data_IF_668649921917
#
_entry.id   IF_668649921917
#
_cell.length_a   1.000
_cell.length_b   1.000
_cell.length_c   1.000
_cell.angle_alpha   90.00
_cell.angle_beta   90.00
_cell.angle_gamma   90.00
#
_symmetry.space_group_name_H-M   'P 1'
#
loop_
_entity.id
_entity.type
_entity.pdbx_description
1 polymer ?
#
# COMPACT_ATOMS: atom_id res chain seq x y z
N UNK A 1 18.35 -26.54 3.00
CA UNK A 1 17.30 -26.34 4.37
C UNK A 1 16.83 -24.68 4.02
N UNK A 2 15.60 -24.92 3.18
CA UNK A 2 15.60 -23.04 3.10
C UNK A 2 14.78 -22.68 4.57
N UNK A 3 15.96 -21.84 5.04
CA UNK A 3 15.56 -21.17 6.13
C UNK A 3 14.22 -19.76 6.02
N UNK A 4 13.13 -20.00 5.75
CA UNK A 4 12.25 -19.16 5.77
C UNK A 4 12.73 -17.48 6.83
N UNK A 5 13.01 -16.80 5.88
CA UNK A 5 13.62 -15.74 6.54
C UNK A 5 12.69 -15.31 7.67
N UNK A 6 12.66 -15.05 8.86
CA UNK A 6 12.02 -14.17 9.98
C UNK A 6 11.50 -13.16 9.37
N UNK A 7 10.29 -12.45 9.22
CA UNK A 7 9.78 -11.14 9.00
C UNK A 7 10.58 -10.37 9.43
N UNK A 8 11.63 -8.96 8.57
CA UNK A 8 11.84 -8.23 8.94
C UNK A 8 10.72 -7.60 9.29
N UNK A 9 10.55 -7.35 10.95
CA UNK A 9 9.44 -6.12 11.39
C UNK A 9 9.83 -4.82 11.25
N UNK A 10 11.31 -4.50 10.80
CA UNK A 10 11.84 -2.96 10.30
C UNK A 10 11.46 -2.54 9.30
N UNK A 11 10.35 -2.09 9.07
CA UNK A 11 9.49 -0.99 7.79
C UNK A 11 10.58 -0.30 8.47
N UNK A 12 11.68 0.06 7.35
CA UNK A 12 12.47 1.99 7.50
C UNK A 12 11.55 2.56 6.61
N UNK A 13 12.20 3.75 7.28
CA UNK A 13 11.32 5.01 7.58
C UNK A 13 12.56 5.72 6.18
N UNK A 14 12.66 6.26 4.74
CA UNK A 14 12.86 6.95 3.82
C UNK A 14 12.22 8.17 3.74
N UNK A 15 12.91 9.34 3.06
CA UNK A 15 12.21 10.63 2.89
C UNK A 15 12.68 10.46 1.23
N UNK A 16 11.17 10.78 0.47
CA UNK A 16 10.83 10.48 -0.54
C UNK A 16 10.80 11.69 -1.11
N UNK A 17 10.55 12.22 -2.20
CA UNK A 17 10.51 13.70 -3.32
C UNK A 17 9.42 13.88 -4.39
N UNK A 18 7.88 13.13 -4.11
CA UNK A 18 6.97 12.97 -4.75
C UNK A 18 5.75 13.83 -5.08
N UNK A 19 6.60 15.02 -4.65
CA UNK A 19 5.40 16.53 -4.67
C UNK A 19 6.21 17.46 -4.41
N UNK A 20 7.77 17.38 -5.07
CA UNK A 20 8.40 18.39 -4.80
C UNK A 20 8.94 18.93 -3.46
N UNK A 21 8.68 18.18 -2.76
CA UNK A 21 8.41 18.47 -1.16
C UNK A 21 9.04 17.16 -0.43
N UNK A 22 10.09 16.78 0.37
CA UNK A 22 10.48 15.90 0.95
C UNK A 22 9.46 15.22 1.83
N UNK A 23 8.80 14.03 2.08
CA UNK A 23 7.55 13.30 2.83
C UNK A 23 8.32 11.59 3.15
N UNK A 24 8.09 11.75 4.41
CA UNK A 24 8.22 10.16 4.86
C UNK A 24 7.94 8.95 4.62
N UNK A 25 8.60 7.87 3.95
CA UNK A 25 7.67 6.37 3.34
C UNK A 25 7.95 5.69 4.25
N UNK A 26 7.17 4.84 4.37
CA UNK A 26 7.49 3.29 5.13
C UNK A 26 7.84 2.82 3.74
N UNK A 27 9.12 2.23 4.05
CA UNK A 27 9.49 1.21 2.72
C UNK A 27 9.81 -0.37 3.57
N UNK A 28 9.83 -1.67 2.93
CA UNK A 28 10.48 -2.93 2.73
C UNK A 28 11.40 -3.00 1.94
N UNK A 29 12.05 -3.36 2.27
CA UNK A 29 13.24 -3.44 1.47
C UNK A 29 14.01 -4.99 1.44
N UNK A 30 12.98 -6.20 1.94
CA UNK A 30 13.47 -7.02 1.94
C UNK A 30 12.71 -8.18 1.14
N UNK A 31 11.48 -7.75 1.14
CA UNK A 31 10.29 -8.68 0.65
C UNK A 31 10.31 -8.53 -0.82
N UNK A 32 10.78 -9.73 -1.42
CA UNK A 32 10.90 -10.09 -2.86
C UNK A 32 11.54 -9.24 -3.39
N UNK A 33 12.69 -9.14 -3.03
CA UNK A 33 14.29 -8.28 -3.35
C UNK A 33 14.23 -6.76 -2.48
N UNK A 34 13.07 -6.71 -1.77
CA UNK A 34 12.97 -5.30 -1.57
C UNK A 34 12.42 -3.73 -2.86
N UNK A 35 12.92 -2.68 -2.35
CA UNK A 35 12.37 -1.21 -2.71
C UNK A 35 10.72 -1.36 -2.98
N UNK A 36 9.88 -1.94 -2.01
CA UNK A 36 8.38 -1.42 -2.06
C UNK A 36 8.18 -0.36 -1.14
N UNK A 37 7.20 0.38 -1.55
CA UNK A 37 6.65 1.72 -0.63
C UNK A 37 5.11 0.90 -0.47
N UNK A 38 4.91 1.48 1.24
CA UNK A 38 4.39 1.25 1.64
C UNK A 38 2.88 2.07 1.64
N UNK A 39 2.03 1.68 1.28
CA UNK A 39 0.90 3.02 0.63
C UNK A 39 -0.13 2.51 1.87
N UNK A 40 -0.10 1.56 2.27
CA UNK A 40 -1.39 1.36 3.53
C UNK A 40 -0.76 -0.15 4.82
N UNK A 41 -1.28 0.30 5.57
CA UNK A 41 -0.91 -0.87 6.42
C UNK A 41 -2.01 -0.56 7.64
N UNK A 42 -2.81 -1.88 8.05
CA UNK A 42 -3.59 -2.30 9.31
C UNK A 42 -2.80 -2.79 10.47
N UNK A 43 -2.83 -2.25 11.74
CA UNK A 43 -2.46 -3.40 12.65
C UNK A 43 -3.38 -3.84 13.91
N UNK A 44 -3.04 -4.83 14.53
CA UNK A 44 -3.75 -5.80 15.39
C UNK A 44 -3.78 -4.62 16.55
N UNK A 45 -3.41 -3.64 17.05
CA UNK A 45 -3.41 -2.39 17.64
C UNK A 45 -4.38 -1.35 17.41
N UNK A 46 -4.86 -1.30 16.65
CA UNK A 46 -6.13 -0.33 16.28
C UNK A 46 -7.22 -0.69 17.30
N UNK A 47 -7.19 0.07 18.52
CA UNK A 47 -8.30 -0.08 19.82
C UNK A 47 -9.72 0.10 19.33
N UNK A 48 -10.13 1.18 18.37
CA UNK A 48 -11.34 1.71 17.82
C UNK A 48 -11.44 1.51 15.98
N UNK A 49 -12.50 0.63 15.76
CA UNK A 49 -12.26 0.95 14.28
C UNK A 49 -12.76 2.21 13.65
N UNK A 50 -12.63 3.11 14.17
CA UNK A 50 -12.91 4.57 13.61
C UNK A 50 -12.10 5.28 13.20
N UNK A 51 -10.63 4.47 13.30
CA UNK A 51 -9.10 5.08 13.22
C UNK A 51 -8.93 5.41 11.64
N UNK A 52 -10.09 4.44 10.25
CA UNK A 52 -9.99 4.91 9.02
C UNK A 52 -11.48 5.34 8.70
N UNK A 53 -12.57 5.55 9.74
CA UNK A 53 -13.50 6.61 9.12
C UNK A 53 -13.28 7.95 9.37
N UNK A 54 -12.00 8.38 8.27
CA UNK A 54 -11.67 9.59 8.06
C UNK A 54 -12.53 10.49 6.49
N UNK A 55 -12.13 11.95 6.98
CA UNK A 55 -13.14 12.62 5.95
C UNK A 55 -12.04 12.52 3.80
N UNK A 56 -12.94 13.31 3.70
CA UNK A 56 -12.26 13.07 2.15
C UNK A 56 -10.82 13.33 2.22
N UNK A 57 -10.74 14.90 2.82
CA UNK A 57 -8.78 15.22 3.15
C UNK A 57 -8.15 15.01 3.57
N UNK A 58 -8.85 13.63 5.06
CA UNK A 58 -7.09 12.80 5.07
C UNK A 58 -6.87 11.81 4.47
N UNK A 59 -7.75 11.39 3.94
CA UNK A 59 -7.29 10.12 2.63
C UNK A 59 -6.88 10.73 1.48
N UNK A 60 -6.86 12.32 1.39
CA UNK A 60 -6.33 13.07 0.43
C UNK A 60 -4.76 13.46 0.41
N UNK A 61 -4.34 13.62 1.72
CA UNK A 61 -3.57 13.79 2.45
C UNK A 61 -2.14 13.15 3.24
N UNK A 62 -3.17 12.03 3.70
CA UNK A 62 -2.82 10.80 4.33
C UNK A 62 -3.37 10.93 5.42
N UNK A 63 -2.95 10.00 6.32
CA UNK A 63 -2.90 9.87 8.10
C UNK A 63 -2.09 8.48 8.57
N UNK A 64 -1.29 8.64 9.94
CA UNK A 64 -1.08 7.18 10.85
C UNK A 64 -1.44 7.32 11.90
N UNK A 65 -2.50 6.21 12.79
CA UNK A 65 -2.89 6.22 13.72
C UNK A 65 -1.79 5.87 14.44
N UNK A 66 -1.86 5.98 15.99
CA UNK A 66 -1.80 5.49 17.10
C UNK A 66 -1.00 4.49 17.35
N UNK A 67 -1.61 3.22 16.77
CA UNK A 67 -1.46 1.91 16.61
C UNK A 67 -0.57 1.47 15.57
N UNK A 68 -0.12 2.85 15.00
CA UNK A 68 1.01 2.24 13.74
C UNK A 68 0.76 1.65 12.48
N UNK A 69 -0.93 2.00 12.09
CA UNK A 69 -1.67 2.07 10.56
C UNK A 69 -1.29 3.16 9.78
N UNK A 70 -1.67 3.30 8.88
CA UNK A 70 -0.86 3.92 7.89
C UNK A 70 -1.72 4.07 7.00
N UNK A 71 -2.13 5.23 6.15
CA UNK A 71 -3.00 5.66 4.53
C UNK A 71 -1.49 6.72 4.13
N UNK A 72 -1.29 6.61 3.13
CA UNK A 72 0.41 7.61 2.62
C UNK A 72 -0.66 8.67 1.88
N UNK A 73 -1.60 8.39 1.67
CA UNK A 73 -2.17 9.77 0.85
C UNK A 73 -2.85 9.90 -0.90
N UNK A 74 -3.55 10.19 -1.30
CA UNK A 74 -3.92 10.00 -2.37
C UNK A 74 -3.36 10.71 -3.52
N UNK A 75 -3.26 11.99 -3.38
CA UNK A 75 -1.90 13.48 -3.53
C UNK A 75 -0.65 12.27 -3.98
N UNK A 76 0.15 11.48 -3.23
CA UNK A 76 1.07 11.14 -3.09
C UNK A 76 0.95 9.37 -3.74
N UNK A 77 -0.18 8.73 -3.63
CA UNK A 77 -0.26 7.58 -4.55
C UNK A 77 -0.71 7.96 -5.87
N UNK A 78 -1.07 9.13 -6.23
CA UNK A 78 -1.44 9.44 -7.87
C UNK A 78 -0.25 9.36 -8.28
N UNK A 79 1.07 10.58 -7.78
CA UNK A 79 2.45 11.21 -8.29
C UNK A 79 3.09 9.42 -8.30
N UNK A 80 2.90 8.56 -7.36
CA UNK A 80 4.14 7.65 -7.54
C UNK A 80 3.01 6.43 -8.49
N UNK A 81 2.22 6.52 -8.90
CA UNK A 81 1.78 5.67 -9.91
C UNK A 81 1.46 6.04 -11.08
N UNK A 82 1.77 7.84 -11.86
CA UNK A 82 1.11 8.11 -13.05
C UNK A 82 2.78 8.33 -13.89
N UNK A 83 4.32 7.46 -13.18
CA UNK A 83 5.03 8.27 -13.67
C UNK A 83 4.85 7.58 -15.42
N UNK A 84 4.96 8.26 -16.06
CA UNK A 84 5.22 7.94 -17.80
C UNK A 84 6.52 6.44 -17.91
N UNK A 85 5.77 5.67 -18.70
CA UNK A 85 6.29 4.12 -18.91
C UNK A 85 7.09 3.51 -17.97
N UNK A 86 6.33 3.76 -16.58
CA UNK A 86 6.66 3.02 -15.42
C UNK A 86 5.19 2.23 -14.27
N UNK A 87 5.22 1.45 -15.25
CA UNK A 87 4.27 0.65 -14.33
C UNK A 87 4.70 -0.02 -13.29
N UNK A 88 3.14 0.59 -12.02
CA UNK A 88 3.49 0.14 -10.79
C UNK A 88 3.08 -1.35 -10.64
N UNK A 89 3.51 -2.34 -9.97
CA UNK A 89 2.76 -3.50 -9.43
C UNK A 89 2.43 -3.06 -7.96
N UNK A 90 1.33 -3.41 -7.50
CA UNK A 90 0.62 -3.13 -6.22
C UNK A 90 0.30 -4.80 -5.90
N UNK A 91 1.18 -5.01 -4.52
CA UNK A 91 1.33 -6.42 -3.55
C UNK A 91 0.71 -6.01 -2.80
N UNK A 92 -0.63 -6.81 -2.03
CA UNK A 92 -1.67 -6.70 -0.91
C UNK A 92 -0.76 -8.36 -0.35
N UNK A 93 -0.31 -8.27 0.79
CA UNK A 93 -0.61 -9.09 2.30
C UNK A 93 -1.71 -8.93 3.14
N UNK A 94 -2.68 -10.63 3.13
CA UNK A 94 -4.06 -10.43 4.01
C UNK A 94 -3.18 -11.67 4.63
N UNK A 95 -3.26 -11.33 6.16
CA UNK A 95 -3.07 -12.15 7.36
C UNK A 95 -4.46 -12.56 7.82
N UNK A 96 -5.22 -13.85 7.63
CA UNK A 96 -6.67 -14.18 8.30
C UNK A 96 -6.19 -14.72 9.90
N UNK A 97 -6.35 -14.56 10.82
CA UNK A 97 -5.95 -15.00 12.25
C UNK A 97 -5.83 -16.28 12.09
N UNK A 98 -5.29 -17.10 12.60
CA UNK A 98 -4.72 -18.26 12.40
C UNK A 98 -4.57 -19.10 11.20
N UNK A 99 -4.35 -18.09 10.10
CA UNK A 99 -4.18 -18.95 8.72
C UNK A 99 -2.81 -18.47 8.17
N UNK A 100 -1.96 -18.72 7.05
CA UNK A 100 -1.17 -18.46 6.52
C UNK A 100 -1.62 -17.00 5.60
N UNK A 101 -0.42 -15.62 5.31
CA UNK A 101 -0.80 -15.00 4.68
C UNK A 101 -1.05 -15.37 3.44
N UNK A 102 -2.05 -14.57 2.86
CA UNK A 102 -2.12 -14.34 1.18
C UNK A 102 -1.54 -13.55 0.43
N UNK A 103 -0.95 -13.54 -0.30
CA UNK A 103 -0.25 -12.75 -1.10
C UNK A 103 -0.77 -12.89 -2.72
N UNK A 104 -1.16 -11.37 -2.86
CA UNK A 104 -1.67 -10.94 -4.19
C UNK A 104 -1.04 -10.06 -5.05
N UNK A 105 -0.75 -10.07 -6.25
CA UNK A 105 -0.27 -8.83 -7.08
C UNK A 105 -1.31 -8.67 -7.82
N UNK A 106 -1.38 -7.06 -8.66
CA UNK A 106 -2.19 -6.68 -9.61
C UNK A 106 -0.77 -6.00 -10.52
N UNK A 107 -0.12 -6.23 -11.71
CA UNK A 107 0.53 -5.95 -12.19
C UNK A 107 0.61 -4.51 -13.01
N UNK A 108 -0.84 -4.29 -13.29
CA UNK A 108 -0.91 -2.78 -13.49
C UNK A 108 -2.26 -2.12 -12.02
N UNK A 109 -1.19 -1.11 -12.17
CA UNK A 109 -1.54 -0.26 -10.79
C UNK A 109 -1.90 1.19 -10.96
N UNK A 110 -2.63 1.92 -11.48
CA UNK A 110 -2.31 3.40 -11.23
C UNK A 110 -3.75 4.06 -10.69
N UNK A 111 -3.66 5.48 -9.94
CA UNK A 111 -4.35 5.96 -9.49
C UNK A 111 -4.49 7.43 -10.30
N UNK A 112 -5.86 7.99 -10.86
CA UNK A 112 -5.99 9.36 -11.38
C UNK A 112 -5.72 10.22 -10.52
N UNK A 113 -5.70 11.20 -11.00
CA UNK A 113 -5.88 12.81 -10.18
C UNK A 113 -6.68 13.24 -9.85
N UNK A 114 -6.62 14.28 -8.87
CA UNK A 114 -7.68 14.75 -8.08
C UNK A 114 -9.05 15.30 -8.96
N UNK A 115 -8.77 15.93 -10.40
CA UNK A 115 -9.46 16.18 -11.22
C UNK A 115 -10.60 14.96 -11.44
N UNK A 116 -9.62 13.24 -11.71
CA UNK A 116 -9.67 12.26 -11.79
C UNK A 116 -10.82 11.90 -10.14
N UNK A 117 -11.10 12.92 -9.19
CA UNK A 117 -11.48 12.17 -8.37
C UNK A 117 -11.03 10.55 -7.61
N UNK A 118 -9.18 10.84 -7.91
CA UNK A 118 -8.83 9.37 -7.21
C UNK A 118 -8.90 8.31 -8.30
N UNK A 119 -9.61 8.18 -9.04
CA UNK A 119 -9.90 7.12 -9.97
C UNK A 119 -9.09 5.87 -9.98
N UNK A 120 -9.62 4.61 -9.52
CA UNK A 120 -8.63 3.30 -9.32
C UNK A 120 -8.78 3.05 -11.13
N UNK A 121 -7.12 2.35 -11.49
CA UNK A 121 -7.03 1.84 -12.91
C UNK A 121 -5.93 0.23 -12.00
N UNK A 122 -6.58 -0.46 -12.35
CA UNK A 122 -6.30 -2.00 -12.15
C UNK A 122 -6.24 -3.03 -12.94
N UNK A 123 -5.48 -3.96 -12.65
CA UNK A 123 -5.72 -5.05 -13.69
C UNK A 123 -4.42 -6.36 -13.44
N UNK A 124 -4.37 -6.82 -13.94
CA UNK A 124 -3.44 -7.87 -14.39
C UNK A 124 -3.04 -8.66 -13.08
N UNK A 125 -4.01 -9.39 -12.46
CA UNK A 125 -3.94 -9.81 -11.28
C UNK A 125 -3.47 -11.30 -10.91
N UNK A 126 -2.90 -11.68 -9.86
CA UNK A 126 -2.01 -12.45 -9.63
C UNK A 126 -2.13 -13.15 -8.60
N UNK A 127 -2.50 -14.19 -8.11
CA UNK A 127 -2.57 -14.67 -6.96
C UNK A 127 -4.09 -15.99 -6.63
N UNK A 128 -3.97 -16.38 -5.53
CA UNK A 128 -4.80 -17.64 -5.44
C UNK A 128 -6.66 -17.48 -6.26
N UNK A 129 -7.13 -18.42 -6.39
CA UNK A 129 -8.47 -18.25 -6.59
C UNK A 129 -9.59 -17.86 -5.48
N UNK A 130 -10.52 -17.02 -5.67
CA UNK A 130 -10.76 -16.49 -4.79
C UNK A 130 -10.51 -15.47 -3.71
N UNK A 131 -9.74 -14.85 -4.26
CA UNK A 131 -8.71 -13.45 -3.92
C UNK A 131 -8.85 -12.31 -4.70
N UNK A 132 -9.26 -12.22 -5.85
CA UNK A 132 -9.09 -11.23 -6.53
C UNK A 132 -10.81 -10.22 -6.13
N UNK A 133 -10.42 -9.59 -5.45
CA UNK A 133 -11.30 -8.26 -4.80
C UNK A 133 -11.19 -6.87 -5.30
N UNK A 134 -10.35 -6.69 -6.18
CA UNK A 134 -10.07 -5.36 -6.51
C UNK A 134 -10.69 -5.36 -8.13
N UNK A 135 -10.64 -6.18 -9.01
CA UNK A 135 -10.56 -6.11 -10.87
C UNK A 135 -11.41 -5.38 -10.88
N UNK A 136 -13.05 -5.22 -9.98
CA UNK A 136 -14.60 -4.92 -9.85
C UNK A 136 -14.63 -3.80 -9.72
N UNK A 137 -13.58 -3.56 -9.30
CA UNK A 137 -13.52 -1.42 -8.70
C UNK A 137 -12.80 -0.94 -9.66
#
# INVERSE_FOLDING_TARGET
QIKMRERSSALTKYKINPLGTLVDAACDMETDGGGWTVIQRRTEYEAYDNNFEKKERDYERGFTTQGGALWIGNQILHVLTSFPDNQQVLRIELTRKGQRPAVVYYNKFRVGSEKEKYKLIIGDYQGPDGYNALSYH
#
